data_IF_661049814249
#
_entry.id   IF_661049814249
#
_cell.length_a   1.000
_cell.length_b   1.000
_cell.length_c   1.000
_cell.angle_alpha   90.00
_cell.angle_beta   90.00
_cell.angle_gamma   90.00
#
_symmetry.space_group_name_H-M   'P 1'
#
loop_
_entity.id
_entity.type
_entity.pdbx_description
1 polymer ?
#
# COMPACT_ATOMS: atom_id res chain seq x y z
N UNK A 1 17.23 -7.84 17.51
CA UNK A 1 18.09 -8.16 15.75
C UNK A 1 16.57 -8.58 15.17
N UNK A 2 16.25 -8.02 14.14
CA UNK A 2 15.31 -8.50 12.87
C UNK A 2 15.56 -9.74 12.23
N UNK A 3 14.98 -11.09 12.03
CA UNK A 3 15.44 -12.14 10.99
C UNK A 3 14.98 -11.42 10.03
N UNK A 4 15.85 -11.98 8.84
CA UNK A 4 15.68 -12.01 7.56
C UNK A 4 15.45 -12.98 6.50
N UNK A 5 14.62 -13.34 5.90
CA UNK A 5 14.23 -14.39 5.03
C UNK A 5 14.40 -14.09 3.63
N UNK A 6 14.48 -14.83 2.58
CA UNK A 6 14.33 -14.71 1.04
C UNK A 6 12.99 -15.53 0.90
N UNK A 7 12.04 -15.44 -0.12
CA UNK A 7 10.95 -15.93 -0.41
C UNK A 7 11.03 -17.53 -0.96
N UNK A 8 12.17 -17.87 -0.71
CA UNK A 8 12.81 -18.74 -1.32
C UNK A 8 12.70 -19.97 -0.02
N UNK A 9 13.25 -19.40 1.17
CA UNK A 9 12.92 -20.21 2.57
C UNK A 9 11.51 -19.98 2.36
N UNK A 10 11.02 -18.97 2.73
CA UNK A 10 9.54 -19.15 3.01
C UNK A 10 8.65 -20.12 2.48
N UNK A 11 8.66 -20.32 0.65
CA UNK A 11 8.37 -21.17 0.43
C UNK A 11 8.41 -22.65 0.22
N UNK A 12 9.54 -23.33 1.69
CA UNK A 12 9.82 -24.26 1.75
C UNK A 12 8.45 -25.11 3.06
N UNK A 13 8.71 -23.50 3.35
CA UNK A 13 7.01 -23.45 4.31
C UNK A 13 5.86 -23.50 4.22
N UNK A 14 5.20 -24.82 3.15
CA UNK A 14 4.25 -24.62 2.50
C UNK A 14 3.55 -25.88 2.85
N UNK A 15 3.39 -26.43 4.20
CA UNK A 15 2.64 -27.17 5.00
C UNK A 15 1.39 -27.15 5.90
N UNK A 16 0.84 -27.94 6.01
CA UNK A 16 -0.54 -27.31 6.90
C UNK A 16 -0.52 -27.53 8.19
N UNK A 17 1.40 -27.70 8.49
CA UNK A 17 1.89 -27.85 10.34
C UNK A 17 3.29 -27.10 10.71
N UNK A 18 3.39 -26.37 9.12
CA UNK A 18 4.66 -25.56 9.06
C UNK A 18 4.52 -24.60 7.48
N UNK A 19 3.54 -23.66 8.05
CA UNK A 19 3.45 -22.73 7.09
C UNK A 19 3.38 -21.17 7.45
N UNK A 20 4.20 -20.84 6.67
CA UNK A 20 4.42 -19.28 6.93
C UNK A 20 3.79 -18.69 5.66
N UNK A 21 3.80 -17.22 5.59
CA UNK A 21 3.25 -16.11 4.03
C UNK A 21 3.85 -15.33 4.86
N UNK A 22 4.29 -14.18 3.23
CA UNK A 22 4.74 -13.29 3.51
C UNK A 22 2.93 -11.79 3.31
N UNK A 23 3.02 -11.17 3.98
CA UNK A 23 2.35 -9.97 3.88
C UNK A 23 2.59 -8.64 4.15
N UNK A 24 3.21 -7.97 2.79
CA UNK A 24 3.74 -6.45 2.64
C UNK A 24 5.34 -7.08 2.82
N UNK A 25 6.17 -6.82 3.50
CA UNK A 25 7.67 -6.98 3.50
C UNK A 25 7.97 -8.01 5.06
N UNK A 26 6.42 -8.46 5.65
CA UNK A 26 6.92 -9.18 6.47
C UNK A 26 6.68 -10.54 6.65
N UNK A 27 7.56 -11.46 7.08
CA UNK A 27 7.15 -12.94 7.23
C UNK A 27 6.17 -13.24 8.87
N UNK A 28 4.77 -14.18 8.24
CA UNK A 28 4.37 -14.61 9.42
C UNK A 28 4.34 -15.87 9.98
N UNK A 29 4.68 -16.90 10.69
CA UNK A 29 4.58 -18.19 11.31
C UNK A 29 2.96 -17.96 11.55
N UNK A 30 2.30 -18.99 10.40
CA UNK A 30 0.72 -19.24 10.98
C UNK A 30 0.37 -20.49 11.02
N UNK A 31 1.41 -21.13 11.51
CA UNK A 31 1.09 -22.45 11.46
C UNK A 31 0.12 -23.26 12.58
N UNK A 32 0.51 -22.85 13.83
CA UNK A 32 -0.78 -22.99 14.90
C UNK A 32 -2.19 -21.89 14.65
N UNK A 33 -1.96 -20.70 13.88
CA UNK A 33 -3.22 -19.78 13.76
C UNK A 33 -4.08 -20.65 12.63
N UNK A 34 -3.72 -21.53 11.82
CA UNK A 34 -4.35 -21.27 10.47
C UNK A 34 -5.60 -22.04 10.89
N UNK A 35 -5.24 -23.13 12.19
CA UNK A 35 -6.94 -23.68 12.65
C UNK A 35 -7.47 -23.31 13.67
N UNK A 36 -7.25 -22.27 13.98
CA UNK A 36 -8.11 -21.06 14.46
C UNK A 36 -8.94 -19.82 13.46
N UNK A 37 -8.77 -19.85 12.32
CA UNK A 37 -8.76 -18.54 11.11
C UNK A 37 -10.16 -18.44 11.16
N UNK A 38 -11.26 -17.16 11.54
CA UNK A 38 -12.39 -17.28 11.67
C UNK A 38 -12.70 -17.49 10.06
N UNK A 39 -12.17 -17.18 9.08
CA UNK A 39 -12.28 -17.73 7.52
C UNK A 39 -12.32 -19.32 7.46
N UNK A 40 -11.85 -19.95 8.06
CA UNK A 40 -11.60 -21.30 7.89
C UNK A 40 -9.98 -21.68 7.32
N UNK A 41 -9.30 -22.59 7.74
CA UNK A 41 -8.08 -22.97 7.67
C UNK A 41 -7.72 -23.16 5.48
N UNK A 42 -8.81 -23.86 5.08
CA UNK A 42 -8.60 -23.81 3.67
C UNK A 42 -7.65 -22.44 2.91
N UNK A 43 -8.67 -21.14 3.59
CA UNK A 43 -7.94 -19.60 2.89
C UNK A 43 -6.41 -19.78 3.97
N UNK A 44 -5.64 -19.89 4.87
CA UNK A 44 -4.72 -19.95 5.18
C UNK A 44 -3.93 -21.14 4.59
N UNK A 45 -3.98 -21.97 4.29
CA UNK A 45 -3.71 -23.08 3.59
C UNK A 45 -3.42 -22.95 2.05
N UNK A 46 -3.89 -22.80 1.70
CA UNK A 46 -3.98 -21.75 0.04
C UNK A 46 -2.68 -21.31 -0.06
N UNK A 47 -2.27 -20.16 0.82
CA UNK A 47 -1.23 -19.24 0.21
C UNK A 47 -0.12 -19.98 1.22
N UNK A 48 -0.04 -20.98 1.63
CA UNK A 48 1.31 -21.58 2.55
C UNK A 48 2.49 -21.36 1.75
N UNK A 49 3.40 -21.11 1.94
CA UNK A 49 4.63 -20.88 1.54
C UNK A 49 4.96 -18.93 0.41
N UNK A 50 3.77 -18.58 0.30
CA UNK A 50 3.45 -17.50 -0.82
C UNK A 50 3.56 -16.22 0.06
N UNK A 51 3.66 -14.80 -0.65
CA UNK A 51 2.90 -13.72 -0.25
C UNK A 51 1.31 -13.78 -0.58
N UNK A 52 0.96 -13.50 0.14
CA UNK A 52 -0.71 -13.58 0.86
C UNK A 52 -0.95 -11.85 0.96
N UNK A 53 -0.19 -11.00 0.74
CA UNK A 53 -0.28 -9.50 0.48
C UNK A 53 -1.76 -9.33 -0.12
N UNK A 54 -2.04 -9.40 -0.94
CA UNK A 54 -3.03 -9.26 -1.92
C UNK A 54 -4.16 -10.08 -1.48
N UNK A 55 -4.45 -11.30 -1.06
CA UNK A 55 -5.72 -12.22 -0.67
C UNK A 55 -5.47 -11.62 0.69
N UNK A 56 -4.77 -11.25 1.64
CA UNK A 56 -5.32 -10.34 2.48
C UNK A 56 -6.08 -9.38 2.83
N UNK A 57 -5.80 -8.37 1.81
CA UNK A 57 -5.60 -6.76 1.98
C UNK A 57 -7.71 -6.87 1.29
N UNK A 58 -8.04 -8.43 0.21
CA UNK A 58 -9.29 -8.38 -0.17
C UNK A 58 -10.34 -9.07 0.55
N UNK A 59 -9.89 -9.16 1.97
CA UNK A 59 -10.69 -9.77 3.10
C UNK A 59 -10.18 -9.24 4.19
N UNK A 60 -8.66 -8.36 4.76
CA UNK A 60 -9.08 -8.15 5.97
C UNK A 60 -8.18 -6.66 5.60
N UNK A 61 -8.31 -5.34 6.89
CA UNK A 61 -8.34 -4.41 7.15
C UNK A 61 -6.65 -4.16 7.80
N UNK A 62 -6.07 -3.29 7.97
CA UNK A 62 -4.62 -3.35 7.96
C UNK A 62 -4.42 -3.25 9.19
N UNK A 63 -5.74 -2.69 10.45
CA UNK A 63 -6.32 -2.74 12.05
C UNK A 63 -5.92 -4.05 12.44
N UNK A 64 -6.22 -5.49 11.44
CA UNK A 64 -6.59 -6.72 11.98
C UNK A 64 -5.21 -7.42 12.10
N UNK A 65 -3.59 -6.46 10.83
CA UNK A 65 -3.02 -6.94 10.97
C UNK A 65 -1.73 -6.81 11.86
N UNK A 66 -1.88 -5.39 12.54
CA UNK A 66 -1.41 -5.02 13.30
C UNK A 66 -1.48 -5.50 15.00
N UNK A 67 -3.06 -6.01 14.98
CA UNK A 67 -3.28 -6.85 16.32
C UNK A 67 -2.43 -8.18 16.58
N UNK A 68 -2.40 -8.89 14.76
CA UNK A 68 -2.17 -9.93 15.21
C UNK A 68 -0.30 -10.02 15.03
N UNK A 69 0.45 -9.09 14.37
CA UNK A 69 1.66 -8.71 13.90
C UNK A 69 2.28 -9.04 15.01
N UNK A 70 2.59 -8.49 16.34
CA UNK A 70 3.07 -9.13 17.54
C UNK A 70 3.28 -10.29 17.59
N UNK A 71 2.24 -11.28 17.43
CA UNK A 71 2.43 -12.62 17.96
C UNK A 71 3.00 -13.55 16.68
N UNK A 72 2.48 -13.28 15.51
CA UNK A 72 3.23 -14.30 14.67
C UNK A 72 4.34 -14.17 13.29
N UNK A 73 4.84 -12.50 13.66
CA UNK A 73 5.90 -12.24 12.66
C UNK A 73 7.04 -12.32 13.40
N UNK A 74 7.36 -13.53 12.28
CA UNK A 74 9.19 -14.07 12.79
C UNK A 74 10.47 -13.11 12.09
N UNK A 75 10.28 -12.17 11.37
CA UNK A 75 11.33 -11.85 10.23
C UNK A 75 10.66 -10.88 9.20
N UNK A 76 11.82 -10.90 8.10
CA UNK A 76 11.17 -9.84 7.03
C UNK A 76 11.98 -10.09 5.76
N UNK A 77 11.37 -9.89 4.56
CA UNK A 77 11.54 -10.31 3.21
C UNK A 77 12.97 -9.58 2.92
N UNK A 78 13.84 -10.41 2.61
CA UNK A 78 15.62 -9.43 2.61
C UNK A 78 15.21 -9.35 0.78
N UNK A 79 14.68 -10.04 -0.35
CA UNK A 79 13.87 -9.92 -1.44
C UNK A 79 13.37 -8.70 -1.92
N UNK A 80 13.67 -7.82 -2.74
CA UNK A 80 12.46 -7.25 -2.94
C UNK A 80 11.31 -7.48 -3.92
N UNK A 81 9.91 -7.04 -3.18
CA UNK A 81 8.75 -7.23 -3.43
C UNK A 81 8.41 -7.51 -4.89
N UNK A 82 8.18 -9.02 -4.66
CA UNK A 82 8.20 -8.99 -5.99
C UNK A 82 6.51 -8.62 -6.61
N UNK A 83 6.17 -7.66 -6.95
CA UNK A 83 5.08 -7.06 -7.36
C UNK A 83 4.40 -5.64 -7.17
N UNK A 84 5.10 -4.87 -5.80
CA UNK A 84 5.11 -3.58 -5.74
C UNK A 84 5.68 -3.23 -7.23
N UNK A 85 4.71 -3.01 -7.84
CA UNK A 85 4.85 -1.69 -8.90
C UNK A 85 5.79 -1.05 -8.29
N UNK A 86 6.98 -0.62 -8.19
CA UNK A 86 7.63 0.89 -7.92
C UNK A 86 6.60 2.03 -8.25
N UNK A 87 6.31 1.97 -7.30
CA UNK A 87 5.19 3.68 -6.91
C UNK A 87 5.92 4.83 -7.36
N UNK A 88 5.56 4.71 -9.27
CA UNK A 88 6.26 5.51 -10.05
C UNK A 88 6.13 7.14 -9.41
N UNK A 89 7.44 7.91 -9.06
CA UNK A 89 7.33 8.72 -8.22
C UNK A 89 6.25 10.30 -9.53
N UNK A 90 5.35 10.63 -9.68
CA UNK A 90 4.71 11.19 -10.48
C UNK A 90 5.88 12.47 -10.95
N UNK A 91 5.78 13.01 -11.40
CA UNK A 91 6.35 14.51 -11.30
C UNK A 91 5.32 15.56 -10.71
N UNK A 92 5.26 16.66 -10.54
CA UNK A 92 4.44 17.52 -9.84
C UNK A 92 3.47 17.67 -10.79
N UNK A 93 1.97 17.97 -10.76
CA UNK A 93 0.89 18.03 -11.63
C UNK A 93 0.76 17.33 -13.15
N UNK A 94 1.82 15.97 -12.74
CA UNK A 94 1.26 14.64 -14.08
C UNK A 94 0.16 13.90 -13.67
N UNK A 95 -1.02 13.30 -14.71
CA UNK A 95 -1.67 12.90 -14.45
C UNK A 95 -1.59 11.44 -13.74
N UNK A 96 -2.45 10.50 -12.61
CA UNK A 96 -2.44 9.65 -11.75
C UNK A 96 -2.13 8.07 -12.64
N UNK A 97 -1.33 7.61 -12.61
CA UNK A 97 -1.62 6.18 -12.99
C UNK A 97 -2.47 5.44 -12.62
N UNK A 98 -2.95 5.42 -11.00
CA UNK A 98 -4.09 5.12 -10.66
C UNK A 98 -5.56 5.05 -11.72
N UNK A 99 -6.10 3.97 -12.29
CA UNK A 99 -7.33 3.56 -12.72
C UNK A 99 -8.51 4.47 -11.73
N UNK A 100 -9.17 5.10 -12.65
CA UNK A 100 -10.10 6.20 -12.06
C UNK A 100 -9.63 6.74 -11.33
N UNK A 101 -8.33 7.26 -10.81
CA UNK A 101 -8.09 8.57 -10.12
C UNK A 101 -7.98 10.29 -11.06
N UNK A 102 -8.28 9.91 -12.23
CA UNK A 102 -8.44 10.96 -13.06
C UNK A 102 -9.53 11.23 -13.92
N UNK A 103 -10.59 12.09 -13.82
CA UNK A 103 -11.70 12.41 -15.00
C UNK A 103 -11.17 12.32 -16.39
N UNK A 104 -11.72 11.76 -17.00
CA UNK A 104 -11.50 11.22 -18.80
C UNK A 104 -11.00 12.54 -19.59
N UNK A 105 -11.65 13.23 -19.56
CA UNK A 105 -11.56 14.40 -20.14
C UNK A 105 -10.03 15.33 -20.08
N UNK A 106 -9.41 14.81 -18.61
CA UNK A 106 -7.46 15.27 -18.22
C UNK A 106 -6.87 13.99 -19.16
N UNK A 107 -7.66 12.83 -19.52
CA UNK A 107 -7.07 11.61 -20.17
C UNK A 107 -6.95 11.57 -21.28
N UNK A 108 -7.18 12.64 -22.25
CA UNK A 108 -7.40 13.00 -23.52
C UNK A 108 -8.67 12.79 -24.38
N UNK A 109 -9.90 11.90 -23.60
CA UNK A 109 -11.39 12.10 -24.02
C UNK A 109 -12.00 13.26 -24.37
N UNK A 110 -12.63 13.78 -25.77
CA UNK A 110 -12.87 15.09 -25.87
C UNK A 110 -14.19 15.47 -25.01
N UNK A 111 -14.06 16.82 -24.67
CA UNK A 111 -15.57 17.31 -23.75
C UNK A 111 -15.61 18.50 -24.03
N UNK A 112 -17.51 18.50 -24.22
CA UNK A 112 -17.33 20.13 -24.49
C UNK A 112 -17.50 21.55 -23.19
N UNK A 113 -17.04 20.64 -22.17
CA UNK A 113 -17.39 21.38 -20.86
C UNK A 113 -15.77 21.94 -20.39
N UNK A 114 -14.61 20.96 -21.12
CA UNK A 114 -12.80 21.13 -20.02
C UNK A 114 -12.12 21.52 -22.11
N UNK A 115 -11.64 22.67 -21.93
CA UNK A 115 -10.56 22.82 -22.76
C UNK A 115 -8.99 23.02 -22.29
N UNK A 116 -8.15 23.65 -22.70
CA UNK A 116 -7.33 23.80 -22.93
C UNK A 116 -6.79 24.68 -21.44
N UNK A 117 -7.55 25.83 -21.05
CA UNK A 117 -7.07 26.81 -19.77
C UNK A 117 -7.70 25.91 -18.84
N UNK A 118 -8.61 25.01 -18.67
CA UNK A 118 -9.02 23.71 -17.65
C UNK A 118 -7.61 22.89 -17.68
N UNK A 119 -7.12 22.54 -18.41
CA UNK A 119 -6.18 21.41 -18.09
C UNK A 119 -4.94 22.12 -17.55
N UNK A 120 -4.28 23.32 -17.95
CA UNK A 120 -3.51 24.26 -17.37
C UNK A 120 -4.12 24.39 -16.18
N UNK A 121 -4.77 24.94 -15.37
CA UNK A 121 -5.34 25.10 -14.07
C UNK A 121 -4.99 23.81 -13.12
N UNK A 122 -5.44 22.77 -13.98
CA UNK A 122 -5.29 21.78 -13.17
C UNK A 122 -3.82 21.15 -12.75
N UNK A 123 -2.55 20.91 -14.19
CA UNK A 123 -2.00 21.07 -14.04
C UNK A 123 -0.87 22.12 -12.70
N UNK A 124 -1.61 23.08 -12.72
CA UNK A 124 -0.87 23.93 -11.96
C UNK A 124 -1.51 24.25 -10.13
N UNK A 125 -2.80 23.93 -10.11
CA UNK A 125 -2.98 22.97 -8.89
C UNK A 125 -2.68 22.32 -8.25
N UNK A 126 -2.48 21.06 -9.07
CA UNK A 126 -2.01 19.89 -8.80
C UNK A 126 -0.25 19.69 -8.63
N UNK A 127 0.46 20.48 -8.96
CA UNK A 127 1.60 20.94 -8.90
C UNK A 127 1.80 21.46 -7.63
N UNK A 128 1.16 22.72 -7.09
CA UNK A 128 0.77 23.55 -6.11
C UNK A 128 0.69 22.70 -5.02
N UNK A 129 -0.43 21.58 -4.92
CA UNK A 129 -0.60 20.63 -4.15
C UNK A 129 0.61 19.48 -3.61
N UNK A 130 1.34 18.60 -4.95
CA UNK A 130 1.79 17.79 -4.60
C UNK A 130 3.22 18.59 -4.16
N UNK A 131 3.74 19.82 -4.12
CA UNK A 131 4.69 20.20 -4.44
C UNK A 131 4.50 21.29 -2.29
N UNK A 132 3.69 21.89 -2.34
CA UNK A 132 3.22 22.89 -0.64
C UNK A 132 2.38 22.25 -0.27
N UNK A 133 1.15 21.46 -0.60
CA UNK A 133 0.33 20.94 0.21
C UNK A 133 0.46 19.89 1.17
N UNK A 134 0.38 18.63 0.33
CA UNK A 134 0.74 17.09 0.40
C UNK A 134 2.58 16.71 1.32
N UNK A 135 3.15 17.45 1.38
CA UNK A 135 4.43 17.59 2.56
C UNK A 135 3.68 18.16 3.52
N UNK A 136 3.25 19.40 3.67
CA UNK A 136 2.67 19.71 5.36
C UNK A 136 1.64 18.98 5.80
N UNK A 137 0.84 18.41 5.02
CA UNK A 137 0.02 17.15 5.55
C UNK A 137 0.24 16.32 6.35
N UNK A 138 1.37 16.09 5.13
CA UNK A 138 1.30 14.03 5.59
C UNK A 138 2.20 14.45 7.12
N UNK A 139 3.09 15.76 7.21
CA UNK A 139 3.85 15.53 8.57
C UNK A 139 3.15 16.25 9.48
N UNK A 140 1.70 16.95 9.56
CA UNK A 140 1.32 17.28 10.19
C UNK A 140 0.44 16.27 10.56
N UNK A 141 -0.56 15.58 10.02
CA UNK A 141 -1.39 14.43 10.14
C UNK A 141 -0.83 13.51 11.12
N UNK A 142 0.25 13.16 10.87
CA UNK A 142 1.54 12.03 11.64
C UNK A 142 1.48 12.56 12.97
N UNK A 143 1.53 13.76 13.10
CA UNK A 143 1.43 14.55 14.92
C UNK A 143 0.11 15.00 15.03
N UNK A 144 -1.23 14.91 13.88
CA UNK A 144 -2.47 15.43 14.84
C UNK A 144 -2.34 16.12 14.89
N UNK A 145 -1.97 17.70 14.08
CA UNK A 145 -1.60 18.59 14.30
C UNK A 145 -2.21 19.44 13.04
N UNK A 146 -3.05 20.66 13.02
CA UNK A 146 -3.02 21.48 11.61
C UNK A 146 -2.42 22.08 10.89
N UNK A 147 -2.83 22.05 9.61
CA UNK A 147 -1.79 22.66 8.90
C UNK A 147 -0.89 23.94 9.05
N UNK A 148 0.33 24.03 8.95
CA UNK A 148 1.32 24.97 9.03
C UNK A 148 0.85 26.60 8.80
N UNK A 149 1.08 27.43 9.75
CA UNK A 149 1.10 28.62 9.17
C UNK A 149 1.86 29.29 7.88
N UNK A 150 2.75 28.51 7.66
CA UNK A 150 3.28 28.97 6.19
C UNK A 150 2.53 28.79 4.68
N UNK A 151 2.28 27.58 5.18
CA UNK A 151 0.99 27.21 4.14
C UNK A 151 -0.17 27.78 4.21
N UNK A 152 -0.84 27.98 4.63
CA UNK A 152 -1.96 29.08 5.14
C UNK A 152 -2.19 30.65 4.59
N UNK A 153 -0.51 31.03 4.37
CA UNK A 153 0.24 32.27 3.77
C UNK A 153 -0.25 32.20 2.21
N UNK A 154 -0.21 30.62 1.63
CA UNK A 154 0.14 30.39 0.17
C UNK A 154 -0.89 29.95 -0.27
N UNK A 155 -2.56 29.83 0.24
CA UNK A 155 -3.82 29.64 0.49
C UNK A 155 -4.31 30.73 0.17
#
# INVERSE_FOLDING_TARGET
MTTTYTRAEVAKHASADDNWIIIDDTVYDVSKFARFHPGGRAFVDGVAGQDATKQFYSFHRQDVLRSMAAKYAIGKIADPPTGKKAVVKLAPGELSTVPYAEPSAFQGVPSPYYDESHRQFRRDLRAFFDTEVMPDAVANDARGVHPSKELWRKL
#
